data_IF_283476145235
#
_entry.id   IF_283476145235
#
_cell.length_a   1.000
_cell.length_b   1.000
_cell.length_c   1.000
_cell.angle_alpha   90.00
_cell.angle_beta   90.00
_cell.angle_gamma   90.00
#
_symmetry.space_group_name_H-M   'P 1'
#
loop_
_entity.id
_entity.type
_entity.pdbx_description
1 polymer ?
#
# COMPACT_ATOMS: atom_id res chain seq x y z
N UNK A 1 -3.20 -3.49 -5.79
CA UNK A 1 -3.23 -3.64 -7.58
C UNK A 1 -3.88 -2.47 -7.83
N UNK A 2 -2.89 -1.49 -8.71
CA UNK A 2 -4.35 -0.33 -9.06
C UNK A 2 -3.22 0.16 -10.30
N UNK A 3 -3.94 1.22 -11.12
CA UNK A 3 -2.86 1.70 -11.77
C UNK A 3 -2.48 3.23 -11.27
N UNK A 4 -1.39 2.83 -10.87
CA UNK A 4 -0.40 3.76 -9.73
C UNK A 4 0.06 5.09 -10.66
N UNK A 5 0.30 4.99 -11.96
CA UNK A 5 1.34 5.88 -13.03
C UNK A 5 -0.01 6.63 -14.02
N UNK A 6 -0.97 5.96 -13.97
CA UNK A 6 -2.10 6.34 -14.77
C UNK A 6 -1.89 5.70 -16.43
N UNK A 7 -0.72 5.25 -16.12
CA UNK A 7 -0.91 4.54 -17.88
C UNK A 7 -1.54 3.57 -18.69
N UNK A 8 -2.77 3.57 -17.73
CA UNK A 8 -4.02 2.29 -18.20
C UNK A 8 -3.63 0.84 -18.04
N UNK A 9 -2.17 0.93 -17.30
CA UNK A 9 -1.80 -0.46 -16.96
C UNK A 9 -1.93 -1.31 -15.24
N UNK A 10 -1.96 -2.13 -15.08
CA UNK A 10 -2.53 -2.22 -13.77
C UNK A 10 -0.79 -2.54 -13.14
N UNK A 11 -0.84 -1.97 -11.74
CA UNK A 11 0.65 -1.91 -11.27
C UNK A 11 0.45 -2.90 -9.73
N UNK A 12 1.64 -3.43 -9.54
CA UNK A 12 1.72 -4.52 -8.25
C UNK A 12 3.06 -3.57 -7.10
N UNK A 13 2.11 -3.07 -6.58
CA UNK A 13 2.95 -3.05 -4.63
C UNK A 13 3.24 -4.37 -4.19
N UNK A 14 4.47 -4.58 -3.75
CA UNK A 14 5.20 -5.47 -3.00
C UNK A 14 5.32 -5.27 -1.90
N UNK A 15 5.12 -5.96 -0.32
CA UNK A 15 5.50 -6.00 0.95
C UNK A 15 5.98 -7.17 1.46
N UNK A 16 6.86 -8.16 1.58
CA UNK A 16 7.40 -9.13 2.02
C UNK A 16 7.75 -9.33 3.18
N UNK A 17 7.23 -9.53 4.43
CA UNK A 17 7.51 -9.06 5.38
C UNK A 17 7.47 -10.68 6.47
N UNK A 18 8.21 -10.63 7.11
CA UNK A 18 8.41 -11.31 8.17
C UNK A 18 7.14 -11.78 9.20
N UNK A 19 6.69 -12.80 9.62
CA UNK A 19 6.00 -12.86 10.57
C UNK A 19 6.56 -11.80 12.47
N UNK A 20 5.85 -10.86 12.67
CA UNK A 20 6.38 -10.00 13.61
C UNK A 20 6.24 -11.03 14.96
N UNK A 21 7.68 -11.35 15.64
CA UNK A 21 7.95 -12.14 16.87
C UNK A 21 8.70 -11.19 17.54
N UNK A 22 7.77 -11.04 18.69
CA UNK A 22 8.12 -9.78 20.22
C UNK A 22 7.84 -8.60 19.72
N UNK A 23 8.42 -7.97 20.56
CA UNK A 23 8.45 -6.58 20.48
C UNK A 23 8.91 -5.35 19.47
N UNK A 24 9.83 -5.75 18.62
CA UNK A 24 10.98 -5.44 17.65
C UNK A 24 10.09 -4.90 16.50
N UNK A 25 9.64 -4.06 15.85
CA UNK A 25 9.61 -4.02 13.98
C UNK A 25 10.34 -4.62 13.42
N UNK A 26 10.30 -5.76 12.90
CA UNK A 26 11.16 -6.30 11.54
C UNK A 26 10.49 -5.76 10.28
N UNK A 27 11.41 -4.97 9.15
CA UNK A 27 11.67 -4.45 7.87
C UNK A 27 10.95 -5.72 6.95
N UNK A 28 10.30 -5.15 6.14
CA UNK A 28 10.01 -6.26 5.53
C UNK A 28 11.36 -6.70 4.47
N UNK A 29 11.39 -7.55 3.98
CA UNK A 29 12.72 -7.76 3.12
C UNK A 29 13.05 -7.57 1.62
N UNK A 30 11.47 -7.32 1.11
CA UNK A 30 11.02 -6.68 -0.79
C UNK A 30 9.72 -5.85 -0.27
N UNK A 31 10.04 -4.58 -1.23
CA UNK A 31 9.47 -3.84 -0.81
C UNK A 31 9.58 -2.68 -1.84
N UNK A 32 8.42 -2.62 -3.14
CA UNK A 32 9.02 -2.68 -4.43
C UNK A 32 7.56 -2.11 -4.93
N UNK A 33 7.25 -1.34 -5.83
CA UNK A 33 6.39 -1.11 -6.60
C UNK A 33 6.67 -1.39 -8.33
N UNK A 34 6.60 -2.44 -8.79
CA UNK A 34 6.35 -2.38 -10.27
C UNK A 34 5.70 -2.29 -11.38
N UNK A 35 5.86 -1.53 -12.11
CA UNK A 35 5.00 -0.66 -13.15
C UNK A 35 4.56 -1.63 -14.40
N UNK A 36 3.35 -1.56 -14.37
CA UNK A 36 2.96 -2.33 -15.63
C UNK A 36 3.08 -1.75 -16.95
N UNK A 37 3.15 -2.30 -17.77
CA UNK A 37 2.56 -3.53 -18.61
C UNK A 37 3.28 -4.77 -18.03
N UNK A 38 2.76 -6.19 -17.62
CA UNK A 38 3.72 -7.01 -17.28
C UNK A 38 4.10 -8.29 -18.35
N UNK A 39 5.42 -8.71 -18.48
CA UNK A 39 5.11 -9.58 -20.19
C UNK A 39 4.74 -10.94 -19.18
N UNK A 40 4.70 -11.76 -20.38
CA UNK A 40 4.21 -13.24 -20.19
C UNK A 40 4.97 -14.06 -18.63
N UNK A 41 6.51 -13.46 -18.65
CA UNK A 41 7.18 -13.99 -17.60
C UNK A 41 7.33 -13.06 -16.07
N UNK A 42 6.09 -12.01 -16.12
CA UNK A 42 6.11 -11.33 -15.02
C UNK A 42 6.94 -10.20 -14.79
N UNK A 43 7.37 -9.64 -15.85
CA UNK A 43 9.14 -8.90 -15.74
C UNK A 43 7.96 -7.68 -16.37
N UNK A 44 7.52 -6.29 -15.07
CA UNK A 44 6.99 -5.13 -15.33
C UNK A 44 8.41 -4.51 -16.54
N UNK A 45 7.49 -2.87 -16.23
CA UNK A 45 8.17 -2.04 -17.39
C UNK A 45 9.68 -1.27 -16.22
N UNK A 46 9.15 -1.02 -14.99
CA UNK A 46 9.99 -0.05 -14.04
C UNK A 46 9.72 -1.01 -12.78
N UNK A 47 10.59 -1.12 -12.10
CA UNK A 47 10.10 -1.42 -10.33
C UNK A 47 11.26 -0.34 -9.66
N UNK A 48 10.42 0.69 -8.81
CA UNK A 48 10.26 1.73 -8.39
C UNK A 48 10.59 0.78 -6.37
N UNK A 49 11.39 1.41 -5.57
CA UNK A 49 11.54 1.56 -4.21
C UNK A 49 10.17 1.81 -3.23
N UNK A 50 9.63 0.76 -2.88
CA UNK A 50 8.89 1.46 -1.82
C UNK A 50 9.28 1.59 -0.17
N UNK A 51 9.19 2.12 0.78
CA UNK A 51 8.96 2.22 1.97
C UNK A 51 8.19 2.28 2.80
N UNK A 52 7.24 1.05 3.17
CA UNK A 52 6.12 1.00 3.50
C UNK A 52 6.30 1.18 5.09
N UNK A 53 7.16 0.98 5.90
CA UNK A 53 7.90 1.03 6.98
C UNK A 53 8.22 -0.87 6.94
N UNK A 54 7.86 -1.32 8.67
CA UNK A 54 7.95 -2.78 8.99
C UNK A 54 6.50 -3.14 8.70
N UNK A 55 5.93 -2.97 7.21
CA UNK A 55 4.68 -3.40 7.10
C UNK A 55 4.02 -4.64 7.29
N UNK A 56 3.39 -5.12 7.93
CA UNK A 56 2.62 -6.42 7.79
C UNK A 56 1.49 -6.41 6.32
N UNK A 57 0.70 -5.37 6.11
CA UNK A 57 -0.16 -5.08 5.27
C UNK A 57 -0.34 -3.91 4.00
N UNK A 58 -1.16 -4.40 3.38
CA UNK A 58 -1.14 -2.98 2.00
C UNK A 58 -3.09 -2.98 1.80
N UNK A 59 -3.04 -2.09 1.10
CA UNK A 59 -4.51 -1.41 1.01
C UNK A 59 -4.69 -0.46 -0.17
N UNK A 60 -5.00 -0.35 -1.37
CA UNK A 60 -5.87 0.30 -2.55
C UNK A 60 -6.64 0.91 -1.78
N UNK A 61 -6.82 2.36 -1.65
CA UNK A 61 -7.52 3.52 -0.64
C UNK A 61 -7.61 4.92 -1.56
N UNK A 62 -8.39 5.48 -1.39
CA UNK A 62 -8.71 7.21 -1.56
C UNK A 62 -8.53 7.81 -0.65
N UNK A 63 -7.57 8.51 -0.12
CA UNK A 63 -7.49 9.01 1.44
C UNK A 63 -7.82 10.50 1.15
N UNK A 64 -7.30 11.48 0.09
CA UNK A 64 -7.76 12.80 -0.53
C UNK A 64 -8.70 12.82 -1.44
N UNK A 65 -9.57 11.79 -1.89
CA UNK A 65 -11.30 12.14 -2.33
C UNK A 65 -10.47 12.74 -4.24
N UNK A 66 -9.40 12.47 -4.39
CA UNK A 66 -8.77 12.22 -5.97
C UNK A 66 -9.03 10.99 -7.25
N UNK A 67 -8.59 11.56 -8.19
CA UNK A 67 -8.41 10.56 -9.22
C UNK A 67 -7.74 8.99 -9.21
N UNK A 68 -6.73 9.58 -8.30
CA UNK A 68 -5.38 8.86 -8.33
C UNK A 68 -5.53 7.97 -7.35
N UNK A 69 -5.04 6.53 -7.50
CA UNK A 69 -4.97 5.27 -6.30
C UNK A 69 -3.83 5.62 -5.34
N UNK A 70 -4.27 5.50 -3.91
CA UNK A 70 -3.50 5.71 -2.69
C UNK A 70 -3.18 4.41 -2.17
N UNK A 71 -1.81 4.25 -1.85
CA UNK A 71 -1.65 3.25 -0.59
C UNK A 71 -1.37 3.24 0.55
N UNK A 72 -1.70 2.33 1.77
CA UNK A 72 -2.56 2.76 2.61
C UNK A 72 -1.39 1.24 3.27
N UNK A 73 -0.08 1.76 4.29
CA UNK A 73 0.49 0.66 4.59
C UNK A 73 0.27 0.59 6.25
N UNK A 74 -0.53 -0.85 6.44
CA UNK A 74 -0.10 -0.92 7.97
C UNK A 74 1.53 -1.68 8.59
N UNK A 75 1.95 -0.92 9.15
CA UNK A 75 3.06 -1.29 10.13
C UNK A 75 3.16 -1.46 11.61
N UNK A 76 3.70 -2.29 12.13
CA UNK A 76 3.64 -2.46 13.42
C UNK A 76 5.55 -1.29 14.23
N UNK A 77 4.74 -1.02 15.19
CA UNK A 77 5.82 0.33 15.58
C UNK A 77 6.74 -0.63 16.55
N UNK A 78 6.39 -1.24 17.27
CA UNK A 78 6.76 -2.47 18.66
C UNK A 78 5.55 -2.07 20.28
N UNK A 79 5.88 -2.96 20.65
CA UNK A 79 5.17 -3.36 22.27
C UNK A 79 3.49 -2.83 22.28
N UNK A 80 3.75 -3.66 20.74
CA UNK A 80 1.74 -4.07 20.75
C UNK A 80 1.18 -2.90 20.31
N UNK A 81 1.97 -1.70 19.84
CA UNK A 81 1.63 -0.59 19.06
C UNK A 81 1.80 -0.81 17.09
N UNK A 82 0.65 -0.12 16.89
CA UNK A 82 0.71 -0.42 15.45
C UNK A 82 0.08 1.36 14.49
N UNK A 83 0.41 2.02 13.28
CA UNK A 83 0.42 2.42 12.64
C UNK A 83 -0.05 1.87 11.54
N UNK A 84 -0.43 2.93 10.53
CA UNK A 84 -1.02 3.38 9.25
C UNK A 84 -0.20 4.85 8.70
N UNK A 85 0.38 4.73 7.50
CA UNK A 85 0.91 5.58 6.62
C UNK A 85 0.17 5.21 5.34
N UNK A 86 -0.01 6.36 4.61
CA UNK A 86 -0.51 6.62 3.30
C UNK A 86 0.45 7.29 2.35
N UNK A 87 0.82 6.43 1.04
CA UNK A 87 1.53 7.03 0.13
C UNK A 87 0.37 7.70 -0.74
N UNK A 88 0.75 8.80 -1.13
CA UNK A 88 -0.97 9.41 -1.89
C UNK A 88 -0.54 8.70 -3.40
N UNK A 89 -0.72 8.55 -4.37
CA UNK A 89 -0.93 8.73 -5.48
C UNK A 89 -1.32 10.16 -6.15
N UNK A 90 -0.56 10.58 -7.43
CA UNK A 90 -0.53 11.96 -7.87
C UNK A 90 -0.18 11.59 -9.74
N UNK A 91 -1.27 12.68 -10.78
CA UNK A 91 -0.66 12.99 -12.06
C UNK A 91 0.65 13.13 -11.93
N UNK A 92 1.48 13.59 -11.47
CA UNK A 92 3.36 13.49 -12.30
C UNK A 92 4.22 12.96 -11.30
N UNK A 93 3.92 12.22 -10.81
CA UNK A 93 4.96 11.57 -10.10
C UNK A 93 4.34 9.85 -9.54
N UNK A 94 2.73 8.97 -9.99
CA UNK A 94 2.72 8.53 -9.39
C UNK A 94 2.13 8.13 -8.12
N UNK A 95 2.53 6.89 -7.74
CA UNK A 95 2.73 6.72 -6.36
C UNK A 95 3.96 8.17 -5.62
N UNK A 96 3.84 8.81 -4.91
CA UNK A 96 4.63 9.62 -4.66
C UNK A 96 5.68 8.57 -3.08
N UNK A 97 6.25 9.30 -2.51
CA UNK A 97 6.78 8.85 -1.39
C UNK A 97 6.10 9.37 -0.23
N UNK A 98 6.27 8.47 0.74
CA UNK A 98 5.40 8.51 1.87
C UNK A 98 4.76 9.50 2.38
N UNK A 99 3.44 9.91 2.87
CA UNK A 99 3.06 10.88 3.57
C UNK A 99 2.23 10.62 4.57
N UNK A 100 3.11 11.18 6.15
CA UNK A 100 2.64 10.73 7.38
C UNK A 100 1.11 11.47 8.10
N UNK A 101 0.07 10.56 7.37
CA UNK A 101 -1.23 10.30 8.47
C UNK A 101 -0.49 9.56 9.52
N UNK A 102 -0.70 9.80 10.32
CA UNK A 102 -0.57 8.44 11.42
C UNK A 102 -1.42 8.77 12.67
N UNK A 103 -2.47 7.22 12.32
CA UNK A 103 -3.10 7.06 13.87
C UNK A 103 -2.36 5.84 14.23
N UNK A 104 -2.47 6.01 15.85
CA UNK A 104 -1.70 4.77 16.63
C UNK A 104 -2.99 4.26 16.68
N UNK A 105 -2.95 2.68 16.83
CA UNK A 105 -3.62 1.65 17.13
C UNK A 105 -3.29 0.92 18.04
N UNK A 106 -4.27 0.67 19.15
CA UNK A 106 -4.08 -0.91 20.28
C UNK A 106 -4.01 -1.96 19.51
N UNK A 107 -3.44 -2.82 18.99
CA UNK A 107 -4.12 -4.07 18.76
C UNK A 107 -4.23 -4.82 20.39
N UNK A 108 -3.75 -4.86 20.92
CA UNK A 108 -4.20 -5.65 22.34
C UNK A 108 -5.24 -6.63 22.39
N UNK A 109 -6.52 -5.55 21.79
CA UNK A 109 -7.81 -5.75 22.27
C UNK A 109 -8.73 -5.87 20.51
N UNK A 110 -8.40 -5.31 19.56
CA UNK A 110 -9.19 -5.30 18.09
C UNK A 110 -8.08 -5.85 17.35
N UNK A 111 -9.01 -6.44 15.93
CA UNK A 111 -8.27 -6.39 14.84
C UNK A 111 -8.42 -5.58 13.92
N UNK A 112 -7.42 -5.25 13.41
CA UNK A 112 -6.80 -4.23 12.66
C UNK A 112 -7.98 -3.52 11.67
N UNK A 113 -9.26 -4.46 10.99
CA UNK A 113 -9.36 -4.20 9.69
C UNK A 113 -10.33 -2.98 10.00
N UNK A 114 -11.06 -2.72 11.26
CA UNK A 114 -11.80 -2.10 11.47
C UNK A 114 -11.91 -0.53 11.47
N UNK A 115 -10.37 -0.13 11.56
CA UNK A 115 -10.45 1.15 12.18
C UNK A 115 -9.53 1.67 10.58
N UNK A 116 -9.41 0.45 9.26
CA UNK A 116 -8.86 1.17 8.29
C UNK A 116 -9.86 1.73 7.36
N UNK A 117 -9.06 2.88 6.64
CA UNK A 117 -9.99 3.33 5.71
C UNK A 117 -10.51 1.85 4.63
N UNK A 118 -12.08 2.53 3.89
CA UNK A 118 -12.63 1.07 3.50
C UNK A 118 -11.83 1.10 1.72
N UNK A 119 -11.47 -0.04 1.59
CA UNK A 119 -10.65 -0.11 0.34
C UNK A 119 -11.50 0.56 -1.07
N UNK A 120 -11.47 1.22 -1.86
CA UNK A 120 -11.43 2.08 -3.41
C UNK A 120 -10.82 1.19 -4.24
N UNK A 121 -11.33 -0.17 -4.39
CA UNK A 121 -10.76 -0.73 -5.58
C UNK A 121 -12.05 -0.80 -6.73
N UNK A 122 -12.99 0.02 -6.29
CA UNK A 122 -14.47 0.03 -7.63
C UNK A 122 -14.36 1.19 -7.90
N UNK A 123 -13.24 2.35 -7.48
CA UNK A 123 -13.60 3.50 -7.73
C UNK A 123 -11.95 3.51 -8.71
N UNK A 124 -11.50 2.71 -8.63
CA UNK A 124 -9.63 2.71 -9.06
C UNK A 124 -9.78 1.60 -10.63
N UNK A 125 -11.17 0.27 -10.20
CA UNK A 125 -11.01 -0.69 -11.07
C UNK A 125 -12.82 -0.62 -11.68
N UNK A 126 -13.71 0.17 -12.32
CA UNK A 126 -14.56 0.01 -12.85
C UNK A 126 -15.38 -1.18 -13.61
N UNK A 127 -16.16 -1.39 -12.79
CA UNK A 127 -16.34 -3.02 -13.66
C UNK A 127 -16.67 -3.17 -15.50
N UNK A 128 -15.92 -4.05 -16.05
CA UNK A 128 -16.17 -4.02 -17.51
C UNK A 128 -17.55 -3.81 -17.56
N UNK A 129 -18.00 -2.89 -18.66
CA UNK A 129 -19.52 -2.83 -19.40
C UNK A 129 -19.95 -4.24 -19.72
N UNK A 130 -20.66 -5.07 -19.30
CA UNK A 130 -21.20 -6.02 -19.83
C UNK A 130 -21.89 -6.24 -21.21
#
# INVERSE_FOLDING_TARGET
MADFDGDGWLDLAIAAAAPIRGDDPIPPRVTELRLGPFSDQGVGQRTDELDPEATYGLRVVDFDDDEHPDLASYYYQGDGVYGMNALLGGAEDGLSDRVERFSEFDFTHREPEEDLPPPALDQFHPACDT
#
